data_IF_151252274284
#
_entry.id   IF_151252274284
#
_cell.length_a   1.000
_cell.length_b   1.000
_cell.length_c   1.000
_cell.angle_alpha   90.00
_cell.angle_beta   90.00
_cell.angle_gamma   90.00
#
_symmetry.space_group_name_H-M   'P 1'
#
loop_
_entity.id
_entity.type
_entity.pdbx_description
1 polymer ?
#
# COMPACT_ATOMS: atom_id res chain seq x y z
N UNK A 1 -7.69 -12.02 -3.60
CA UNK A 1 -6.32 -12.10 -4.60
C UNK A 1 -7.05 -12.49 -6.17
N UNK A 2 -6.53 -11.71 -6.87
CA UNK A 2 -6.56 -12.34 -8.06
C UNK A 2 -6.53 -13.54 -8.90
N UNK A 3 -6.27 -14.57 -7.89
CA UNK A 3 -6.95 -16.36 -7.85
C UNK A 3 -5.89 -16.39 -9.33
N UNK A 4 -4.69 -15.52 -9.89
CA UNK A 4 -4.15 -16.38 -11.34
C UNK A 4 -2.53 -17.02 -10.61
N UNK A 5 -2.54 -18.20 -11.10
CA UNK A 5 -1.63 -18.76 -10.53
C UNK A 5 -0.32 -18.11 -11.43
N UNK A 6 0.82 -17.91 -10.30
CA UNK A 6 1.83 -17.24 -10.79
C UNK A 6 2.21 -15.56 -10.41
N UNK A 7 0.97 -15.28 -9.63
CA UNK A 7 1.08 -14.12 -9.10
C UNK A 7 2.09 -13.45 -8.13
N UNK A 8 2.92 -12.18 -9.22
CA UNK A 8 4.38 -11.94 -8.24
C UNK A 8 3.95 -11.33 -7.10
N UNK A 9 4.43 -10.85 -6.01
CA UNK A 9 4.83 -10.31 -4.70
C UNK A 9 4.12 -8.58 -4.98
N UNK A 10 4.50 -8.23 -5.69
CA UNK A 10 4.22 -6.48 -6.40
C UNK A 10 3.25 -6.90 -6.97
N UNK A 11 2.64 -7.88 -7.99
CA UNK A 11 0.79 -7.89 -8.12
C UNK A 11 0.00 -8.29 -7.38
N UNK A 12 0.18 -9.46 -6.26
CA UNK A 12 -0.24 -9.16 -4.80
C UNK A 12 -0.54 -8.69 -4.51
N UNK A 13 0.30 -7.70 -3.84
CA UNK A 13 0.03 -6.72 -3.15
C UNK A 13 -0.06 -4.70 -3.37
N UNK A 14 -0.23 -5.11 -4.56
CA UNK A 14 0.04 -3.68 -5.26
C UNK A 14 -1.26 -3.25 -6.19
N UNK A 15 -0.80 -4.43 -6.97
CA UNK A 15 -1.80 -4.45 -8.96
C UNK A 15 -2.49 -5.16 -8.87
N UNK A 16 -3.04 -5.91 -7.87
CA UNK A 16 -4.10 -6.78 -7.53
C UNK A 16 -5.39 -5.57 -7.42
N UNK A 17 -6.33 -5.58 -8.43
CA UNK A 17 -7.84 -4.91 -8.02
C UNK A 17 -7.84 -4.53 -7.04
N UNK A 18 -8.34 -6.03 -5.81
CA UNK A 18 -8.32 -5.58 -4.21
C UNK A 18 -7.17 -4.87 -3.33
N UNK A 19 -6.33 -5.03 -3.90
CA UNK A 19 -4.74 -4.29 -3.14
C UNK A 19 -4.52 -3.35 -3.70
N UNK A 20 -5.32 -2.63 -4.71
CA UNK A 20 -5.76 -1.29 -5.41
C UNK A 20 -5.94 -0.41 -4.65
N UNK A 21 -7.70 -1.26 -4.32
CA UNK A 21 -8.70 -0.20 -4.04
C UNK A 21 -8.25 -0.12 -2.35
N UNK A 22 -7.65 -0.71 -1.96
CA UNK A 22 -7.24 -0.80 -0.07
C UNK A 22 -6.19 0.26 -0.36
N UNK A 23 -5.32 0.19 -1.28
CA UNK A 23 -4.53 1.55 -0.61
C UNK A 23 -4.76 2.81 -1.38
N UNK A 24 -5.63 2.54 -2.76
CA UNK A 24 -6.59 4.25 -2.66
C UNK A 24 -7.02 4.65 -1.61
N UNK A 25 -8.17 3.57 -0.74
CA UNK A 25 -8.66 4.13 0.30
C UNK A 25 -8.09 4.44 1.20
N UNK A 26 -6.82 4.30 1.54
CA UNK A 26 -5.43 4.49 2.63
C UNK A 26 -5.68 5.80 2.14
N UNK A 27 -4.92 6.41 0.92
CA UNK A 27 -4.30 7.85 0.57
C UNK A 27 -5.50 8.22 0.55
N UNK A 28 -6.75 8.36 0.51
CA UNK A 28 -7.45 8.87 0.34
C UNK A 28 -7.76 9.27 1.86
N UNK A 29 -8.27 8.69 2.63
CA UNK A 29 -8.66 8.46 3.99
C UNK A 29 -7.21 9.77 5.03
N UNK A 30 -6.33 9.83 4.56
CA UNK A 30 -5.00 10.73 5.09
C UNK A 30 -4.86 11.88 3.80
N UNK A 31 -5.69 12.46 2.97
CA UNK A 31 -5.91 13.30 1.98
C UNK A 31 -4.66 13.44 0.80
N UNK A 32 -4.43 12.12 0.88
CA UNK A 32 -2.84 12.29 -0.10
C UNK A 32 -2.79 11.65 -1.63
N UNK A 33 -2.88 12.38 -2.52
CA UNK A 33 -2.45 12.00 -4.02
C UNK A 33 -1.68 11.73 -4.29
N UNK A 34 -1.90 9.99 -4.60
CA UNK A 34 -0.98 9.59 -5.06
C UNK A 34 -1.04 8.44 -6.30
N UNK A 35 0.18 8.36 -7.09
CA UNK A 35 0.25 7.72 -8.53
C UNK A 35 1.29 6.15 -7.88
N UNK A 36 0.08 5.58 -8.16
CA UNK A 36 0.66 3.86 -8.02
C UNK A 36 1.90 3.50 -8.48
N UNK A 37 2.49 3.06 -7.63
CA UNK A 37 4.42 2.62 -8.19
C UNK A 37 3.97 0.89 -8.64
N UNK A 38 5.19 0.69 -9.44
CA UNK A 38 4.95 -0.61 -10.57
C UNK A 38 5.35 -1.46 -9.59
N UNK A 39 6.14 -1.16 -8.34
CA UNK A 39 6.87 -2.10 -7.09
C UNK A 39 6.21 -1.68 -6.03
N UNK A 40 6.02 -2.37 -5.07
CA UNK A 40 5.99 -2.56 -3.22
C UNK A 40 7.08 -1.79 -3.14
N UNK A 41 8.55 -2.22 -3.03
CA UNK A 41 9.80 -1.60 -2.40
C UNK A 41 10.01 -0.06 -2.86
N UNK A 42 9.57 0.44 -4.45
CA UNK A 42 9.41 2.12 -4.59
C UNK A 42 8.58 2.55 -3.82
N UNK A 43 6.70 1.96 -3.53
CA UNK A 43 5.71 2.15 -2.75
C UNK A 43 6.14 2.56 -1.48
N UNK A 44 7.07 1.68 -0.60
CA UNK A 44 7.24 1.82 0.43
C UNK A 44 8.62 2.88 0.97
N UNK A 45 9.21 2.69 -0.32
CA UNK A 45 10.03 3.73 -0.33
C UNK A 45 9.73 5.52 -0.02
N UNK A 46 8.77 5.68 -1.40
CA UNK A 46 8.09 7.07 -1.09
C UNK A 46 7.27 6.91 -0.05
N UNK A 47 6.84 6.39 0.51
CA UNK A 47 5.59 6.05 1.89
C UNK A 47 6.85 7.05 3.02
N UNK A 48 7.46 6.41 3.02
CA UNK A 48 8.88 7.15 4.06
C UNK A 48 9.16 7.96 3.84
N UNK A 49 9.83 8.65 2.53
CA UNK A 49 10.16 10.16 2.36
C UNK A 49 8.97 11.14 2.79
N UNK A 50 7.95 10.84 2.42
CA UNK A 50 6.60 12.00 2.26
C UNK A 50 5.93 12.59 3.03
N UNK A 51 6.01 11.84 4.17
CA UNK A 51 4.63 12.16 5.33
C UNK A 51 5.77 12.28 6.85
N UNK A 52 6.68 12.73 6.61
CA UNK A 52 7.49 12.95 8.20
C UNK A 52 6.78 14.50 9.02
N UNK A 53 5.64 15.30 8.63
CA UNK A 53 5.16 16.05 9.61
C UNK A 53 3.88 15.91 9.74
N UNK A 54 3.21 14.60 9.79
CA UNK A 54 1.45 14.79 9.95
C UNK A 54 1.28 14.12 11.35
N UNK A 55 0.53 14.93 11.80
CA UNK A 55 0.14 14.67 13.82
C UNK A 55 0.08 13.62 13.52
N UNK A 56 -0.30 12.23 12.93
CA UNK A 56 -0.52 10.75 12.87
C UNK A 56 0.30 10.15 12.25
N UNK A 57 1.89 10.68 12.41
CA UNK A 57 3.05 10.11 11.51
C UNK A 57 3.42 8.79 12.47
N UNK A 58 2.83 8.19 14.00
CA UNK A 58 2.72 6.73 14.31
C UNK A 58 2.05 5.82 13.59
N UNK A 59 0.92 6.23 13.20
CA UNK A 59 -0.09 5.54 12.44
C UNK A 59 0.09 5.41 11.28
N UNK A 60 1.24 6.48 10.19
CA UNK A 60 0.96 6.20 8.95
C UNK A 60 2.22 5.49 9.01
N UNK A 61 3.39 5.17 9.78
CA UNK A 61 4.36 3.94 9.64
C UNK A 61 3.85 2.65 9.89
N UNK A 62 2.31 2.56 10.38
CA UNK A 62 2.32 1.08 10.38
C UNK A 62 1.34 0.74 9.40
N UNK A 63 0.31 1.58 9.06
CA UNK A 63 -0.45 1.39 8.22
C UNK A 63 0.22 0.10 6.66
N UNK A 64 1.42 0.48 5.89
CA UNK A 64 1.66 -0.40 5.12
C UNK A 64 1.82 -1.76 5.51
N UNK A 65 2.62 -2.04 6.86
CA UNK A 65 2.59 -3.28 7.38
C UNK A 65 1.21 -3.96 7.82
N UNK A 66 -0.23 -3.42 8.48
CA UNK A 66 -0.93 -4.09 8.74
C UNK A 66 -1.73 -4.47 7.10
N UNK A 67 -1.32 -3.23 6.06
CA UNK A 67 -2.36 -3.62 4.83
C UNK A 67 -1.70 -4.76 3.87
N UNK A 68 -0.22 -5.03 4.12
CA UNK A 68 0.84 -5.85 3.49
C UNK A 68 0.25 -7.34 4.21
N UNK A 69 -0.02 -7.24 5.59
CA UNK A 69 -0.05 -8.51 6.52
C UNK A 69 -1.69 -8.86 6.25
N UNK A 70 -2.40 -8.00 5.87
CA UNK A 70 -3.96 -8.13 5.52
C UNK A 70 -4.35 -8.99 3.87
N UNK A 71 -3.46 -8.62 3.34
CA UNK A 71 -3.50 -8.77 1.95
C UNK A 71 -3.03 -10.41 1.81
N UNK A 72 -2.01 -10.50 2.78
CA UNK A 72 -1.22 -11.45 2.48
C UNK A 72 -1.95 -12.98 3.42
N UNK A 73 -3.24 -12.43 4.29
CA UNK A 73 -3.81 -13.56 4.97
C UNK A 73 -5.38 -13.88 4.74
N UNK A 74 -5.53 -13.02 3.32
CA UNK A 74 -6.79 -13.43 2.91
C UNK A 74 -6.51 -14.71 1.43
#
# INVERSE_FOLDING_TARGET
>A
MCKKGGETVDHLLLQCPFAWDLWSMVFDLFGVYWVMPRSIVEMLACWQGNFGKHRNFSIWRVVPHCLMWSIWRE
#
